data_IF_975832581133
#
_entry.id   IF_975832581133
#
_cell.length_a   1.000
_cell.length_b   1.000
_cell.length_c   1.000
_cell.angle_alpha   90.00
_cell.angle_beta   90.00
_cell.angle_gamma   90.00
#
_symmetry.space_group_name_H-M   'P 1'
#
loop_
_entity.id
_entity.type
_entity.pdbx_description
1 polymer ?
#
# COMPACT_ATOMS: atom_id res chain seq x y z
N UNK A 1 25.01 24.18 -24.80
CA UNK A 1 23.99 25.43 -25.02
C UNK A 1 22.70 24.37 -25.55
N UNK A 2 22.08 24.08 -24.33
CA UNK A 2 20.91 23.43 -24.06
C UNK A 2 20.46 23.54 -22.77
N UNK A 3 21.05 24.58 -21.66
CA UNK A 3 20.50 24.52 -20.47
C UNK A 3 19.69 25.67 -19.88
N UNK A 4 18.69 26.51 -21.07
CA UNK A 4 18.17 27.35 -21.00
C UNK A 4 16.46 26.91 -21.50
N UNK A 5 16.73 26.19 -22.39
CA UNK A 5 15.65 25.72 -22.84
C UNK A 5 14.66 24.46 -21.70
N UNK A 6 15.71 24.16 -21.41
CA UNK A 6 15.35 22.80 -19.77
C UNK A 6 14.99 22.95 -18.83
N UNK A 7 15.71 25.06 -18.22
CA UNK A 7 15.18 25.51 -17.15
C UNK A 7 13.61 26.08 -17.39
N UNK A 8 13.05 26.92 -18.18
CA UNK A 8 12.14 27.13 -18.93
C UNK A 8 10.96 25.73 -18.59
N UNK A 9 11.24 24.98 -19.21
CA UNK A 9 10.69 23.78 -19.42
C UNK A 9 10.25 23.42 -17.90
N UNK A 10 11.29 22.64 -17.20
CA UNK A 10 10.89 22.83 -15.57
C UNK A 10 10.09 23.78 -14.53
N UNK A 11 10.69 25.09 -14.93
CA UNK A 11 9.54 25.94 -14.59
C UNK A 11 8.71 26.10 -15.17
N UNK A 12 8.03 26.18 -16.01
CA UNK A 12 6.63 25.46 -16.45
C UNK A 12 5.48 24.55 -16.03
N UNK A 13 6.72 23.66 -16.08
CA UNK A 13 6.06 22.10 -15.32
C UNK A 13 5.27 22.41 -13.89
N UNK A 14 6.11 23.44 -13.13
CA UNK A 14 6.33 23.40 -11.22
C UNK A 14 5.11 24.90 -11.39
N UNK A 15 5.04 25.17 -12.45
CA UNK A 15 3.91 26.43 -12.41
C UNK A 15 2.35 25.75 -12.91
N UNK A 16 2.35 23.97 -13.45
CA UNK A 16 0.99 24.04 -13.17
C UNK A 16 0.26 23.77 -12.17
N UNK A 17 -0.75 23.98 -12.17
CA UNK A 17 -1.90 23.61 -10.84
C UNK A 17 -2.03 22.59 -10.39
N UNK A 18 -1.76 21.10 -11.37
CA UNK A 18 -1.57 19.72 -11.15
C UNK A 18 -0.50 19.24 -10.57
N UNK A 19 0.64 19.99 -10.62
CA UNK A 19 1.86 19.38 -10.89
C UNK A 19 2.55 18.56 -9.08
N UNK A 20 1.74 19.38 -8.08
CA UNK A 20 1.45 18.22 -6.81
C UNK A 20 1.60 17.03 -6.82
N UNK A 21 0.09 16.97 -7.36
CA UNK A 21 -0.42 15.69 -7.59
C UNK A 21 0.15 14.86 -8.84
N UNK A 22 0.76 15.16 -9.63
CA UNK A 22 1.60 14.50 -10.77
C UNK A 22 2.45 14.10 -10.31
N UNK A 23 3.57 15.03 -9.58
CA UNK A 23 4.77 14.53 -8.79
C UNK A 23 4.41 13.75 -7.84
N UNK A 24 3.54 13.32 -7.15
CA UNK A 24 3.16 12.52 -6.44
C UNK A 24 3.00 11.05 -6.39
N UNK A 25 1.98 11.15 -7.76
CA UNK A 25 1.28 10.11 -8.86
C UNK A 25 2.69 9.37 -9.36
N UNK A 26 3.93 10.21 -9.60
CA UNK A 26 5.18 9.74 -10.68
C UNK A 26 6.08 8.81 -9.10
N UNK A 27 5.73 9.43 -8.15
CA UNK A 27 6.83 8.54 -6.97
C UNK A 27 5.91 7.06 -6.79
N UNK A 28 4.71 7.38 -6.64
CA UNK A 28 3.84 5.89 -6.66
C UNK A 28 3.93 4.93 -7.84
N UNK A 29 3.97 5.45 -9.12
CA UNK A 29 4.35 4.81 -9.86
C UNK A 29 5.62 4.22 -10.57
N UNK A 30 6.45 4.77 -10.06
CA UNK A 30 8.26 4.66 -9.80
C UNK A 30 8.21 3.51 -8.29
N UNK A 31 7.48 3.61 -7.41
CA UNK A 31 7.18 1.94 -6.13
C UNK A 31 7.04 1.04 -6.74
N UNK A 32 5.76 1.54 -7.69
CA UNK A 32 5.13 -0.20 -8.17
C UNK A 32 5.77 -0.38 -9.10
N UNK A 33 6.37 -0.07 -10.23
CA UNK A 33 7.15 -0.51 -11.37
C UNK A 33 8.58 -1.04 -10.97
N UNK A 34 9.43 -0.45 -10.11
CA UNK A 34 10.37 -1.05 -9.80
C UNK A 34 10.60 -1.56 -8.59
N UNK A 35 10.52 -0.88 -7.26
CA UNK A 35 10.60 -1.18 -5.78
C UNK A 35 9.46 -2.85 -5.60
N UNK A 36 8.21 -2.37 -6.17
CA UNK A 36 7.08 -3.53 -5.71
C UNK A 36 7.95 -4.86 -6.64
N UNK A 37 8.43 -4.41 -7.70
CA UNK A 37 8.92 -5.57 -8.55
C UNK A 37 10.18 -6.12 -8.44
N UNK A 38 11.21 -5.71 -7.72
CA UNK A 38 12.64 -5.59 -7.26
C UNK A 38 11.44 -6.94 -5.81
N UNK A 39 10.93 -6.48 -5.05
CA UNK A 39 10.47 -7.63 -3.83
C UNK A 39 9.99 -8.67 -4.54
N UNK A 40 9.20 -8.83 -5.63
CA UNK A 40 9.01 -9.83 -6.05
C UNK A 40 10.15 -10.78 -6.14
N UNK A 41 11.14 -10.62 -6.77
CA UNK A 41 12.19 -11.14 -7.41
C UNK A 41 13.06 -11.60 -6.42
N UNK A 42 13.57 -10.87 -5.34
CA UNK A 42 13.42 -10.77 -4.38
C UNK A 42 13.24 -12.28 -2.94
N UNK A 43 12.00 -12.18 -3.35
CA UNK A 43 10.85 -13.02 -2.15
C UNK A 43 11.21 -14.53 -2.93
N UNK A 44 11.27 -14.64 -4.49
CA UNK A 44 10.93 -15.58 -5.33
C UNK A 44 12.10 -16.30 -5.19
N UNK A 45 13.80 -15.12 -5.23
CA UNK A 45 14.71 -15.94 -5.19
C UNK A 45 15.07 -16.73 -3.95
N UNK A 46 14.70 -16.12 -2.64
CA UNK A 46 14.92 -16.38 -1.76
C UNK A 46 14.03 -17.78 -1.33
N UNK A 47 12.65 -17.34 -1.36
CA UNK A 47 11.75 -18.70 -1.38
C UNK A 47 12.27 -19.61 -2.17
N UNK A 48 13.16 -20.00 -3.57
CA UNK A 48 13.01 -21.32 -3.84
C UNK A 48 14.37 -21.47 -4.79
N UNK A 49 15.76 -20.36 -3.83
CA UNK A 49 17.54 -20.49 -4.03
C UNK A 49 17.62 -21.98 -3.82
N UNK A 50 16.98 -23.13 -3.69
CA UNK A 50 17.61 -24.23 -3.80
C UNK A 50 17.38 -25.58 -4.54
N UNK A 51 16.20 -24.72 -5.30
CA UNK A 51 15.77 -25.50 -6.41
C UNK A 51 15.95 -24.57 -7.87
N UNK A 52 15.90 -25.49 -9.34
CA UNK A 52 15.92 -24.44 -10.65
C UNK A 52 14.25 -24.07 -10.62
N UNK A 53 14.11 -22.90 -10.17
CA UNK A 53 12.23 -22.77 -10.10
C UNK A 53 11.77 -22.34 -11.55
N UNK A 54 12.51 -22.06 -12.60
CA UNK A 54 12.00 -22.28 -14.06
C UNK A 54 11.39 -23.48 -14.25
N UNK A 55 12.25 -24.59 -13.93
CA UNK A 55 11.63 -25.80 -14.64
C UNK A 55 10.65 -26.24 -13.61
N UNK A 56 10.51 -26.37 -12.37
CA UNK A 56 9.64 -26.72 -11.64
C UNK A 56 8.66 -26.21 -11.43
N UNK A 57 7.86 -24.82 -11.61
CA UNK A 57 7.04 -23.95 -11.59
C UNK A 57 6.47 -24.43 -12.77
N UNK A 58 7.09 -24.36 -13.98
CA UNK A 58 6.43 -24.94 -15.42
C UNK A 58 5.56 -26.46 -15.43
N UNK A 59 5.70 -27.39 -14.15
CA UNK A 59 5.44 -28.34 -13.82
C UNK A 59 4.09 -28.28 -12.57
N UNK A 60 4.15 -27.52 -12.04
CA UNK A 60 3.03 -27.43 -10.59
C UNK A 60 1.85 -27.41 -11.58
N UNK A 61 0.93 -28.19 -10.33
CA UNK A 61 -0.04 -28.12 -11.06
C UNK A 61 -1.37 -26.61 -10.84
N UNK A 62 -1.73 -26.60 -11.93
CA UNK A 62 -2.55 -24.68 -12.07
C UNK A 62 -2.94 -24.80 -10.37
N UNK A 63 -3.79 -26.05 -9.78
CA UNK A 63 -4.89 -25.27 -8.61
C UNK A 63 -3.84 -25.02 -7.52
N UNK A 64 -2.50 -25.60 -7.32
CA UNK A 64 -1.51 -24.40 -6.40
C UNK A 64 -1.75 -23.19 -6.62
N UNK A 65 -1.57 -22.49 -7.52
CA UNK A 65 -1.42 -21.22 -8.01
C UNK A 65 -3.15 -20.47 -7.85
N UNK A 66 -3.75 -20.89 -8.78
CA UNK A 66 -5.23 -20.55 -8.58
C UNK A 66 -6.61 -20.50 -7.78
N UNK A 67 -6.00 -21.67 -7.05
CA UNK A 67 -7.14 -22.34 -5.79
C UNK A 67 -7.68 -21.48 -5.10
N UNK A 68 -8.63 -20.90 -4.85
CA UNK A 68 -9.35 -20.53 -3.75
C UNK A 68 -8.59 -18.70 -3.81
N UNK A 69 -7.63 -18.32 -4.87
CA UNK A 69 -6.79 -17.04 -4.92
C UNK A 69 -7.31 -15.88 -6.10
N UNK A 70 -7.53 -17.23 -7.22
CA UNK A 70 -7.83 -16.13 -8.30
C UNK A 70 -9.78 -16.85 -8.98
N UNK A 71 -10.54 -16.01 -9.78
CA UNK A 71 -11.62 -17.06 -10.66
C UNK A 71 -10.63 -17.36 -11.75
N UNK A 72 -9.47 -17.38 -12.48
CA UNK A 72 -9.03 -18.21 -13.20
C UNK A 72 -9.17 -19.68 -13.05
N UNK A 73 -9.14 -20.29 -11.96
CA UNK A 73 -10.13 -21.52 -11.53
C UNK A 73 -10.93 -21.62 -11.08
N UNK A 74 -12.04 -21.75 -11.53
CA UNK A 74 -13.56 -22.33 -10.60
C UNK A 74 -13.27 -23.35 -9.74
N UNK A 75 -13.39 -23.10 -8.34
CA UNK A 75 -13.29 -24.76 -7.69
C UNK A 75 -13.86 -24.44 -6.47
N UNK A 76 -14.36 -25.65 -5.71
CA UNK A 76 -15.04 -25.28 -4.41
C UNK A 76 -13.83 -25.44 -3.67
N UNK A 77 -14.30 -25.47 -2.20
CA UNK A 77 -13.08 -25.50 -1.19
C UNK A 77 -12.93 -26.82 -1.02
N UNK A 78 -14.00 -27.68 -0.70
CA UNK A 78 -13.48 -29.24 -0.65
C UNK A 78 -12.74 -29.78 -1.76
N UNK A 79 -13.66 -29.51 -3.04
CA UNK A 79 -12.38 -29.89 -3.81
C UNK A 79 -11.00 -29.36 -4.07
N UNK A 80 -10.67 -28.24 -3.58
CA UNK A 80 -9.47 -28.14 -2.98
C UNK A 80 -8.38 -28.37 -2.08
N UNK A 81 -9.23 -29.01 -0.64
CA UNK A 81 -8.76 -29.80 0.12
C UNK A 81 -8.70 -31.16 -0.40
N UNK A 82 -9.35 -31.80 -0.89
CA UNK A 82 -9.59 -32.76 -1.76
C UNK A 82 -8.30 -33.16 -2.57
N UNK A 83 -7.72 -32.35 -3.46
CA UNK A 83 -6.32 -32.23 -4.21
C UNK A 83 -5.34 -32.11 -3.31
N UNK A 84 -5.49 -31.04 -2.15
CA UNK A 84 -4.08 -30.50 -0.95
C UNK A 84 -3.79 -31.86 -0.33
N UNK A 85 -4.98 -32.80 -0.03
CA UNK A 85 -4.64 -33.56 0.74
C UNK A 85 -3.69 -34.96 0.37
N UNK A 86 -3.46 -35.31 -1.08
CA UNK A 86 -3.35 -35.62 -1.93
C UNK A 86 -1.24 -35.80 -1.99
N UNK A 87 -0.99 -34.41 -1.69
CA UNK A 87 0.19 -33.80 -2.05
C UNK A 87 1.38 -34.52 -0.53
N UNK A 88 2.34 -35.41 -1.37
CA UNK A 88 3.31 -35.85 -0.69
C UNK A 88 4.62 -35.35 -0.71
N UNK A 89 4.61 -34.46 -1.03
CA UNK A 89 5.99 -33.45 -0.78
C UNK A 89 6.33 -32.26 -0.10
N UNK A 90 6.60 -31.35 0.34
CA UNK A 90 6.95 -29.93 0.73
C UNK A 90 6.95 -28.95 -0.15
N UNK A 91 7.38 -29.37 -1.13
CA UNK A 91 7.50 -27.97 -2.88
C UNK A 91 5.49 -27.70 -3.11
N UNK A 92 4.92 -28.57 -2.67
CA UNK A 92 3.69 -27.72 -3.10
C UNK A 92 3.21 -26.69 -1.91
N UNK A 93 3.44 -27.29 -0.48
CA UNK A 93 2.83 -26.07 0.54
C UNK A 93 3.84 -24.66 0.67
N UNK A 94 5.10 -24.86 -0.57
CA UNK A 94 6.02 -24.13 -0.43
C UNK A 94 5.57 -23.19 -1.40
N UNK A 95 4.85 -23.43 -2.47
CA UNK A 95 4.17 -22.77 -3.76
C UNK A 95 2.94 -22.58 -3.19
N UNK A 96 2.14 -23.25 -2.32
CA UNK A 96 0.97 -22.00 -2.40
C UNK A 96 1.25 -21.14 -0.87
N UNK A 97 2.25 -21.16 -0.50
CA UNK A 97 2.92 -19.82 0.50
C UNK A 97 3.32 -18.73 -0.46
N UNK A 98 3.99 -19.41 -1.85
CA UNK A 98 4.44 -17.99 -2.31
C UNK A 98 3.50 -17.39 -2.35
N UNK A 99 2.27 -18.20 -3.53
CA UNK A 99 1.13 -17.21 -4.07
C UNK A 99 0.37 -16.53 -3.05
N UNK A 100 0.50 -17.14 -1.75
CA UNK A 100 -0.96 -16.26 -0.81
C UNK A 100 -0.26 -14.85 -0.62
N UNK A 101 1.61 -14.98 -0.51
CA UNK A 101 2.32 -13.86 -0.29
C UNK A 101 2.39 -12.86 -1.38
N UNK A 102 2.18 -13.88 -2.72
CA UNK A 102 2.34 -12.65 -4.24
C UNK A 102 1.41 -11.94 -3.90
N UNK A 103 0.01 -12.99 -3.80
CA UNK A 103 -1.12 -11.96 -3.41
C UNK A 103 -1.19 -10.67 -2.93
N UNK A 104 -0.66 -11.08 -1.62
CA UNK A 104 -0.48 -9.94 -0.54
C UNK A 104 0.01 -8.69 -1.32
N UNK A 105 1.28 -9.01 -2.07
CA UNK A 105 2.28 -7.85 -2.71
C UNK A 105 1.54 -7.37 -3.67
N UNK A 106 0.79 -8.42 -5.16
CA UNK A 106 0.01 -7.87 -6.19
C UNK A 106 -1.55 -7.14 -5.36
N UNK A 107 -2.23 -7.49 -3.87
CA UNK A 107 -3.17 -6.17 -3.64
C UNK A 107 -2.32 -4.90 -2.89
N UNK A 108 -1.03 -5.04 -2.72
CA UNK A 108 -0.74 -3.51 -2.07
C UNK A 108 -0.26 -2.75 -3.28
N UNK A 109 -0.01 -3.40 -4.69
CA UNK A 109 0.21 -2.15 -5.97
C UNK A 109 -1.26 -1.88 -6.54
N UNK A 110 -2.10 -2.61 -6.54
CA UNK A 110 -3.77 -2.56 -7.26
C UNK A 110 -3.82 -1.57 -5.78
N UNK A 111 -3.75 -0.97 -4.02
CA UNK A 111 -4.29 0.11 -3.18
C UNK A 111 -3.32 0.80 -3.88
N UNK A 112 -1.83 0.93 -3.78
CA UNK A 112 -0.95 2.38 -4.70
C UNK A 112 -1.97 3.11 -5.91
N UNK A 113 -2.29 1.93 -6.75
CA UNK A 113 -2.58 2.62 -7.68
C UNK A 113 -4.78 3.02 -7.57
N UNK A 114 -5.22 2.23 -6.72
CA UNK A 114 -6.42 3.08 -6.26
C UNK A 114 -5.93 4.29 -5.46
N UNK A 115 -4.97 4.66 -5.08
CA UNK A 115 -4.72 6.14 -4.60
C UNK A 115 -4.35 6.82 -5.64
N UNK A 116 -3.68 6.67 -6.68
CA UNK A 116 -3.27 7.93 -7.74
C UNK A 116 -4.99 8.15 -8.59
N UNK A 117 -5.67 6.66 -8.66
CA UNK A 117 -7.16 6.74 -9.40
C UNK A 117 -7.90 7.78 -8.35
N UNK A 118 -8.02 7.87 -7.38
CA UNK A 118 -8.32 8.80 -6.26
C UNK A 118 -8.29 10.31 -6.34
N UNK A 119 -6.68 10.46 -6.61
CA UNK A 119 -6.14 11.81 -5.89
C UNK A 119 -6.50 12.41 -7.49
N UNK A 120 -6.13 11.46 -8.72
CA UNK A 120 -6.37 12.46 -10.00
C UNK A 120 -8.32 12.58 -10.06
N UNK A 121 -9.14 11.89 -9.76
CA UNK A 121 -10.56 12.35 -9.94
C UNK A 121 -10.75 13.24 -8.81
N UNK A 122 -10.20 13.26 -7.53
CA UNK A 122 -10.29 14.63 -6.38
C UNK A 122 -9.72 15.56 -7.12
N UNK A 123 -8.85 16.11 -7.63
CA UNK A 123 -8.41 16.82 -8.13
C UNK A 123 -9.29 17.35 -9.47
N UNK A 124 -9.68 16.70 -10.32
CA UNK A 124 -10.80 17.46 -11.32
C UNK A 124 -12.06 18.38 -10.37
N UNK A 125 -12.27 18.12 -9.08
CA UNK A 125 -13.34 18.98 -8.19
C UNK A 125 -12.69 20.13 -7.18
N UNK A 126 -11.73 19.64 -6.41
CA UNK A 126 -11.20 20.87 -5.98
C UNK A 126 -9.78 21.33 -6.59
N UNK A 127 -8.82 22.31 -6.21
CA UNK A 127 -7.80 22.41 -6.59
C UNK A 127 -6.73 22.45 -5.37
N UNK A 128 -5.20 21.63 -6.01
CA UNK A 128 -4.18 21.48 -5.07
C UNK A 128 -3.50 22.44 -4.47
N UNK A 129 -3.36 23.70 -4.70
CA UNK A 129 -2.65 25.19 -4.34
C UNK A 129 -3.78 25.97 -4.18
N UNK A 130 -3.53 26.69 -3.39
CA UNK A 130 -4.32 27.93 -2.55
C UNK A 130 -3.24 29.25 -3.55
N UNK A 131 -4.46 30.17 -3.91
CA UNK A 131 -3.71 31.61 -4.70
C UNK A 131 -3.79 32.54 -2.91
N UNK A 132 -4.32 32.29 -2.33
CA UNK A 132 -4.27 33.73 -0.80
C UNK A 132 -3.91 32.60 0.47
N UNK A 133 -3.59 32.88 1.04
CA UNK A 133 -3.26 32.57 2.62
C UNK A 133 -4.62 33.34 3.60
N UNK A 134 -5.20 32.37 4.29
CA UNK A 134 -6.30 32.25 5.43
C UNK A 134 -7.02 33.30 5.75
N UNK A 135 -5.45 34.12 6.19
CA UNK A 135 -5.95 35.37 6.80
C UNK A 135 -6.23 36.36 5.89
N UNK A 136 -5.78 36.56 4.41
CA UNK A 136 -6.55 37.22 3.28
C UNK A 136 -8.17 37.02 3.24
N UNK A 137 -8.46 36.08 3.07
CA UNK A 137 -9.88 35.54 3.23
C UNK A 137 -10.66 36.76 3.73
N UNK A 138 -11.95 37.64 2.78
CA UNK A 138 -12.52 38.67 3.48
C UNK A 138 -13.97 37.86 3.91
N UNK A 139 -14.66 36.48 3.16
CA UNK A 139 -15.36 35.60 3.37
C UNK A 139 -15.27 34.03 3.05
N UNK A 140 -16.18 33.21 3.21
CA UNK A 140 -16.34 31.71 2.44
C UNK A 140 -17.36 31.17 2.67
N UNK A 141 -18.15 30.94 2.14
CA UNK A 141 -19.38 30.34 2.07
C UNK A 141 -19.12 28.59 1.89
N UNK A 142 -19.88 27.90 2.87
CA UNK A 142 -19.87 26.51 3.10
C UNK A 142 -21.03 25.56 2.29
N UNK A 143 -20.30 24.84 1.01
CA UNK A 143 -21.11 24.38 0.02
C UNK A 143 -21.03 23.17 0.32
N UNK A 144 -22.17 22.71 -0.32
CA UNK A 144 -22.37 20.84 -0.17
C UNK A 144 -23.40 20.34 -1.51
N UNK A 145 -23.62 19.51 -1.34
CA UNK A 145 -23.92 18.48 -2.63
C UNK A 145 -23.36 17.58 -3.40
N UNK A 146 -23.59 16.81 -4.38
CA UNK A 146 -23.38 15.55 -4.93
C UNK A 146 -22.41 15.86 -5.04
N UNK A 147 -21.48 16.51 -5.66
CA UNK A 147 -19.96 17.35 -5.95
C UNK A 147 -18.67 17.39 -4.52
N UNK A 148 -19.81 17.78 -3.85
CA UNK A 148 -18.33 17.81 -2.59
C UNK A 148 -18.84 16.68 -1.70
N UNK A 149 -19.81 16.14 -1.72
CA UNK A 149 -19.55 14.73 -1.36
C UNK A 149 -19.01 13.76 -1.75
N UNK A 150 -18.68 13.51 -3.17
CA UNK A 150 -17.75 12.91 -3.87
C UNK A 150 -16.44 13.26 -3.63
N UNK A 151 -16.23 14.74 -3.95
CA UNK A 151 -15.10 15.13 -3.39
C UNK A 151 -14.26 14.09 -1.80
N UNK A 152 -15.17 14.24 -1.02
CA UNK A 152 -14.93 13.57 0.55
C UNK A 152 -14.99 12.18 -0.05
N UNK A 153 -15.77 11.59 -0.61
CA UNK A 153 -15.55 10.04 -0.74
C UNK A 153 -14.08 9.82 -1.11
N UNK A 154 -14.10 10.70 -2.00
CA UNK A 154 -12.66 10.29 -2.84
C UNK A 154 -11.31 10.84 -2.43
N UNK A 155 -11.29 11.96 -0.95
CA UNK A 155 -10.54 12.19 -0.25
C UNK A 155 -10.22 10.97 0.72
N UNK A 156 -12.08 10.71 1.43
CA UNK A 156 -11.49 8.86 2.45
C UNK A 156 -11.04 8.44 2.07
N UNK A 157 -11.34 7.58 0.59
CA UNK A 157 -10.91 6.66 0.33
C UNK A 157 -9.06 6.68 -0.25
N UNK A 158 -8.65 7.64 -0.22
CA UNK A 158 -7.23 8.18 -0.47
C UNK A 158 -6.62 7.23 0.62
N UNK A 159 -6.98 7.87 1.73
CA UNK A 159 -6.57 7.33 3.43
C UNK A 159 -6.86 5.68 3.53
N UNK A 160 -7.67 5.50 3.00
CA UNK A 160 -8.48 4.13 3.74
C UNK A 160 -7.63 3.44 2.86
N UNK A 161 -7.11 3.19 1.69
CA UNK A 161 -6.32 2.72 1.02
C UNK A 161 -5.13 2.56 1.29
N UNK A 162 -4.18 4.05 1.42
CA UNK A 162 -3.00 4.11 1.94
C UNK A 162 -2.91 3.46 3.34
N UNK A 163 -3.31 3.17 3.90
CA UNK A 163 -3.71 2.40 5.34
C UNK A 163 -3.81 1.09 5.10
N UNK A 164 -4.50 0.13 4.47
CA UNK A 164 -4.60 -0.56 3.92
C UNK A 164 -2.72 -1.27 3.14
N UNK A 165 -2.24 -0.01 2.51
CA UNK A 165 -0.78 -0.81 2.38
C UNK A 165 -0.09 -0.46 3.48
N UNK A 166 -0.29 -0.25 4.55
CA UNK A 166 0.55 -0.09 5.89
C UNK A 166 -0.19 -1.65 6.57
N UNK A 167 -1.04 -1.81 6.32
CA UNK A 167 -1.32 -3.23 7.24
C UNK A 167 -0.83 -4.50 6.15
N UNK A 168 -0.86 -4.44 4.58
CA UNK A 168 -0.14 -5.48 3.82
C UNK A 168 1.24 -5.60 4.47
N UNK A 169 1.89 -4.22 4.36
CA UNK A 169 3.30 -4.48 4.57
C UNK A 169 3.92 -5.16 5.95
N UNK A 170 3.21 -4.83 6.91
CA UNK A 170 2.52 -5.34 7.74
C UNK A 170 3.10 -6.80 7.97
N UNK A 171 2.41 -7.55 6.88
CA UNK A 171 2.40 -8.82 6.79
C UNK A 171 3.38 -9.40 5.98
N UNK A 172 3.54 -9.11 4.82
CA UNK A 172 4.82 -9.07 4.22
C UNK A 172 5.99 -9.35 5.06
N UNK A 173 6.56 -7.92 6.26
CA UNK A 173 7.65 -8.21 7.31
C UNK A 173 7.61 -9.12 8.30
N UNK A 174 6.68 -9.54 8.38
CA UNK A 174 5.69 -10.72 9.78
C UNK A 174 6.19 -12.34 8.76
N UNK A 175 5.74 -12.26 7.49
CA UNK A 175 6.05 -13.27 6.95
C UNK A 175 7.93 -13.46 6.47
N UNK A 176 8.13 -12.19 6.39
CA UNK A 176 9.99 -12.74 6.41
C UNK A 176 10.57 -12.62 7.41
N UNK A 177 10.15 -12.48 8.68
CA UNK A 177 10.58 -12.17 9.78
C UNK A 177 10.71 -13.65 10.49
N UNK A 178 9.04 -14.40 10.35
CA UNK A 178 8.82 -15.98 10.79
C UNK A 178 8.74 -17.06 9.69
N UNK A 179 9.39 -16.60 8.26
CA UNK A 179 10.07 -17.45 7.83
C UNK A 179 10.63 -19.05 7.97
N UNK A 180 11.47 -18.76 8.71
CA UNK A 180 11.93 -20.32 9.50
C UNK A 180 11.13 -21.09 10.00
N UNK A 181 9.85 -20.00 11.00
CA UNK A 181 9.17 -21.46 11.62
C UNK A 181 7.76 -22.01 10.48
N UNK A 182 8.27 -21.88 9.60
CA UNK A 182 7.35 -23.10 8.35
C UNK A 182 7.64 -24.26 8.63
N UNK A 183 6.63 -25.07 8.08
CA UNK A 183 7.07 -26.44 7.97
C UNK A 183 5.93 -26.52 6.24
N UNK A 184 6.44 -26.85 5.26
CA UNK A 184 5.85 -27.06 4.01
C UNK A 184 4.96 -27.94 3.82
N UNK A 185 5.57 -29.46 4.28
CA UNK A 185 4.79 -30.33 4.31
C UNK A 185 3.50 -30.57 4.78
N UNK A 186 2.66 -29.70 5.23
CA UNK A 186 1.52 -29.78 5.83
C UNK A 186 0.69 -27.62 5.74
N UNK A 187 1.55 -26.96 5.13
CA UNK A 187 0.92 -25.26 5.03
C UNK A 187 -0.42 -25.14 5.43
N UNK A 188 -0.62 -24.64 5.99
CA UNK A 188 -1.92 -23.98 6.36
C UNK A 188 -2.63 -22.70 6.53
N UNK A 189 -1.97 -22.17 7.25
CA UNK A 189 -2.52 -20.40 6.73
C UNK A 189 -1.21 -19.85 7.31
N UNK A 190 -1.03 -18.43 6.78
CA UNK A 190 -0.05 -17.65 6.49
C UNK A 190 -0.06 -16.43 7.87
N UNK A 191 1.20 -17.23 9.12
CA UNK A 191 1.75 -16.57 10.19
C UNK A 191 1.33 -14.45 10.43
N UNK A 192 1.39 -14.11 9.50
CA UNK A 192 0.43 -12.65 9.27
C UNK A 192 -0.77 -12.64 9.42
N UNK A 193 -1.60 -13.78 8.96
CA UNK A 193 -3.25 -13.52 8.65
C UNK A 193 -4.15 -12.48 9.64
N UNK A 194 -3.73 -12.93 10.81
CA UNK A 194 -4.37 -11.91 11.74
C UNK A 194 -3.76 -11.03 12.13
N UNK A 195 -2.95 -10.14 11.21
CA UNK A 195 -2.09 -9.36 12.30
C UNK A 195 -2.51 -8.09 11.08
N UNK A 196 -2.61 -6.71 11.76
CA UNK A 196 -2.09 -5.50 11.08
C UNK A 196 -1.24 -4.90 11.15
N UNK A 197 -1.38 -3.25 10.69
CA UNK A 197 -0.41 -2.53 11.45
C UNK A 197 -0.83 -2.09 12.52
N UNK A 198 -0.09 -1.64 13.47
CA UNK A 198 -0.15 -1.55 15.00
C UNK A 198 1.00 -0.95 15.65
N UNK A 199 0.64 -0.16 16.57
CA UNK A 199 2.44 0.29 17.33
C UNK A 199 2.90 -0.67 18.07
N UNK A 200 4.38 -0.51 18.00
CA UNK A 200 5.50 -1.02 18.47
C UNK A 200 5.20 -2.80 18.37
N UNK A 201 5.13 -3.21 16.88
CA UNK A 201 5.25 -4.35 16.52
C UNK A 201 6.64 -5.03 16.50
N UNK A 202 6.47 -6.23 17.43
CA UNK A 202 7.75 -7.13 17.89
C UNK A 202 8.25 -8.27 16.92
N UNK A 203 7.53 -8.63 16.00
CA UNK A 203 7.77 -9.87 15.24
C UNK A 203 8.36 -9.57 13.76
N UNK A 204 9.44 -8.56 13.89
CA UNK A 204 9.53 -7.50 12.17
C UNK A 204 11.40 -7.71 12.80
N UNK A 205 11.83 -7.44 11.32
CA UNK A 205 13.60 -7.14 11.80
C UNK A 205 13.94 -5.89 12.06
N UNK A 206 14.61 -5.51 13.32
CA UNK A 206 14.44 -4.46 13.62
C UNK A 206 15.31 -3.22 12.79
N UNK A 207 15.81 -3.53 11.38
CA UNK A 207 16.09 -2.85 10.56
C UNK A 207 15.07 -1.64 9.86
N UNK A 208 13.75 -2.87 10.02
CA UNK A 208 12.58 -2.11 9.37
C UNK A 208 11.87 -1.01 10.53
N UNK A 209 12.76 -1.07 11.96
CA UNK A 209 12.18 0.36 13.09
C UNK A 209 13.57 1.36 13.01
N UNK A 210 14.20 1.62 12.07
CA UNK A 210 14.80 2.47 11.75
C UNK A 210 14.04 3.92 11.32
N UNK A 211 14.62 5.19 11.46
CA UNK A 211 14.13 6.65 11.27
C UNK A 211 14.12 6.07 9.53
N UNK A 212 12.91 7.35 9.41
CA UNK A 212 12.29 6.92 7.68
C UNK A 212 11.98 5.44 7.29
N UNK A 213 11.14 4.62 8.00
CA UNK A 213 10.67 3.34 7.99
C UNK A 213 9.21 3.61 8.41
N UNK A 214 8.35 2.39 7.87
CA UNK A 214 6.94 2.30 8.33
C UNK A 214 6.88 2.43 10.10
N UNK A 215 7.59 1.37 9.89
CA UNK A 215 7.41 0.74 11.83
C UNK A 215 8.67 1.48 12.51
N UNK A 216 9.22 2.77 11.92
CA UNK A 216 9.79 3.52 12.84
C UNK A 216 8.44 4.84 13.44
N UNK A 217 7.30 4.25 12.93
CA UNK A 217 6.09 5.27 13.43
C UNK A 217 6.26 6.76 13.41
N UNK A 218 6.46 7.01 11.63
CA UNK A 218 6.92 8.81 11.87
C UNK A 218 5.61 9.05 11.90
N UNK A 219 5.30 10.42 12.22
CA UNK A 219 3.83 11.67 12.73
C UNK A 219 3.37 11.32 10.92
N UNK A 220 3.93 11.20 9.93
CA UNK A 220 2.90 11.26 8.84
C UNK A 220 2.05 10.02 8.62
N UNK A 221 3.05 8.88 8.90
CA UNK A 221 1.88 7.40 9.10
C UNK A 221 0.47 7.46 9.73
N UNK A 222 1.07 8.13 11.15
CA UNK A 222 -0.09 7.99 11.97
C UNK A 222 -1.27 9.28 12.03
N UNK A 223 -0.78 10.00 11.14
CA UNK A 223 -1.78 11.37 10.07
C UNK A 223 -2.28 10.49 9.31
N UNK A 224 -2.56 9.56 8.88
CA UNK A 224 -3.12 8.97 7.47
C UNK A 224 -4.28 7.54 8.24
N UNK A 225 -3.68 7.16 9.37
CA UNK A 225 -3.87 6.20 10.37
C UNK A 225 -5.21 7.14 10.91
N UNK A 226 -4.93 7.98 11.44
CA UNK A 226 -5.82 9.02 12.04
C UNK A 226 -7.25 9.46 11.37
N UNK A 227 -7.03 9.77 9.67
CA UNK A 227 -7.89 9.72 8.80
C UNK A 227 -8.87 8.51 8.59
N UNK A 228 -8.15 7.73 8.87
CA UNK A 228 -8.65 6.04 8.02
C UNK A 228 -9.96 5.65 9.25
N UNK A 229 -9.05 5.94 10.52
CA UNK A 229 -10.20 5.57 11.54
C UNK A 229 -11.03 6.20 12.08
N UNK A 230 -10.99 7.11 11.65
CA UNK A 230 -12.10 8.73 11.91
C UNK A 230 -13.11 8.19 11.05
N UNK A 231 -12.79 8.14 9.32
CA UNK A 231 -13.89 7.96 8.66
C UNK A 231 -14.46 6.30 8.62
N UNK A 232 -13.65 5.07 9.07
CA UNK A 232 -14.01 3.93 8.99
C UNK A 232 -15.43 3.18 10.33
N UNK A 233 -14.52 4.24 11.43
CA UNK A 233 -15.55 4.08 12.33
C UNK A 233 -16.65 5.29 13.19
N UNK A 234 -16.63 6.51 12.84
CA UNK A 234 -17.34 7.61 13.18
C UNK A 234 -17.87 8.09 11.70
N UNK A 235 -17.29 7.90 10.62
CA UNK A 235 -17.74 8.50 9.24
C UNK A 235 -17.06 9.80 9.12
N UNK A 236 -17.77 10.92 8.36
CA UNK A 236 -16.69 12.10 7.66
C UNK A 236 -16.25 12.86 9.14
N UNK A 237 -15.22 13.12 9.10
CA UNK A 237 -14.71 13.67 9.77
C UNK A 237 -14.86 15.31 9.76
N UNK A 238 -15.70 15.86 8.96
CA UNK A 238 -16.62 16.92 8.94
C UNK A 238 -17.34 16.73 9.46
N UNK A 239 -18.48 17.66 9.92
CA UNK A 239 -20.32 18.07 10.57
C UNK A 239 -21.08 16.99 8.97
N UNK A 240 -20.82 17.64 8.10
CA UNK A 240 -20.89 17.18 6.67
C UNK A 240 -19.89 17.58 5.82
N UNK A 241 -19.86 16.32 4.42
CA UNK A 241 -19.03 16.86 3.29
C UNK A 241 -19.15 18.33 2.77
N UNK A 242 -18.81 18.85 3.11
CA UNK A 242 -18.28 20.34 3.03
C UNK A 242 -17.31 20.94 2.18
N UNK A 243 -17.23 21.91 1.49
CA UNK A 243 -15.97 22.71 0.71
C UNK A 243 -16.26 24.17 0.41
N UNK A 244 -15.54 24.60 1.38
CA UNK A 244 -15.63 26.06 1.36
C UNK A 244 -14.98 26.18 -0.07
N UNK A 245 -16.06 27.84 -0.61
CA UNK A 245 -15.85 28.44 -1.51
C UNK A 245 -15.54 30.36 -0.88
N UNK A 246 -14.03 30.28 -0.91
CA UNK A 246 -13.90 31.57 -0.69
C UNK A 246 -14.13 33.01 -1.26
N UNK A 247 -13.68 34.18 -0.60
CA UNK A 247 -13.91 35.57 -1.46
C UNK A 247 -12.89 36.24 -0.96
N UNK A 248 -12.35 37.13 -1.53
CA UNK A 248 -11.33 38.39 -1.27
C UNK A 248 -11.52 39.61 -1.94
N UNK A 249 -12.66 40.51 -0.83
CA UNK A 249 -12.78 41.72 -1.36
C UNK A 249 -13.96 41.74 -2.21
N UNK A 250 -14.83 40.26 -2.01
CA UNK A 250 -15.78 40.01 -2.85
C UNK A 250 -15.46 39.38 -4.06
N UNK A 251 -15.06 39.00 -5.06
CA UNK A 251 -14.71 38.09 -5.74
C UNK A 251 -13.89 37.11 -5.70
N UNK A 252 -14.57 35.67 -5.73
CA UNK A 252 -14.39 34.33 -5.54
C UNK A 252 -13.05 34.21 -5.61
N UNK A 253 -12.13 33.61 -4.59
CA UNK A 253 -10.86 33.28 -4.31
C UNK A 253 -10.67 31.50 -4.80
N UNK A 254 -10.06 30.80 -3.53
CA UNK A 254 -9.92 29.37 -3.52
C UNK A 254 -11.25 28.82 -3.46
N UNK A 255 -10.96 27.07 -3.78
CA UNK A 255 -11.94 26.22 -3.03
C UNK A 255 -11.47 25.68 -1.63
N UNK A 256 -11.71 25.14 -0.44
CA UNK A 256 -10.68 24.39 0.34
C UNK A 256 -11.86 23.20 0.98
N UNK A 257 -10.97 22.46 1.20
CA UNK A 257 -11.64 21.25 2.20
C UNK A 257 -10.63 21.28 3.32
N UNK A 258 -11.54 21.97 4.60
CA UNK A 258 -10.92 22.04 6.02
C UNK A 258 -10.77 20.57 6.83
N UNK A 259 -9.57 19.85 7.67
CA UNK A 259 -9.21 19.19 7.82
C UNK A 259 -9.25 19.61 9.81
N UNK A 260 -9.40 18.53 10.44
CA UNK A 260 -9.57 19.11 11.86
C UNK A 260 -8.00 19.16 12.18
N UNK A 261 -7.75 19.79 13.45
CA UNK A 261 -6.04 20.22 13.98
C UNK A 261 -6.14 18.74 14.38
N UNK A 262 -4.55 18.91 14.16
CA UNK A 262 -3.62 17.73 14.57
C UNK A 262 -2.91 17.92 15.60
N UNK A 263 -2.23 17.02 16.58
CA UNK A 263 -0.98 17.47 17.30
C UNK A 263 0.15 17.07 16.78
N UNK A 264 1.47 17.03 16.94
CA UNK A 264 2.68 16.82 16.34
C UNK A 264 3.35 15.30 16.03
N UNK A 265 2.27 14.59 16.67
CA UNK A 265 2.20 13.18 16.57
C UNK A 265 1.60 12.26 15.69
N UNK A 266 0.63 13.12 15.17
CA UNK A 266 -0.28 13.02 14.55
C UNK A 266 -1.70 12.40 14.52
N UNK A 267 -2.14 12.97 15.76
CA UNK A 267 -3.70 12.63 16.34
C UNK A 267 -4.49 13.75 16.42
N UNK A 268 -6.10 13.61 16.17
CA UNK A 268 -6.97 14.85 16.25
C UNK A 268 -6.52 15.31 17.58
N UNK A 269 -6.80 16.78 17.74
CA UNK A 269 -6.71 17.56 18.80
C UNK A 269 -7.98 16.92 19.58
N UNK A 270 -8.11 16.99 20.63
CA UNK A 270 -9.55 16.06 21.28
C UNK A 270 -9.60 16.88 22.85
N UNK A 271 -10.92 17.32 23.33
CA UNK A 271 -11.52 17.72 24.55
C UNK A 271 -13.03 16.61 24.44
N UNK A 272 -12.36 15.36 25.71
CA UNK A 272 -14.18 14.56 25.56
C UNK A 272 -13.96 13.80 24.46
N UNK A 273 -15.52 13.94 24.15
CA UNK A 273 -16.05 13.30 22.59
C UNK A 273 -15.86 14.12 21.79
N UNK A 274 -15.19 15.22 21.72
CA UNK A 274 -14.65 16.40 20.51
C UNK A 274 -14.05 16.10 19.87
N UNK A 275 -13.49 15.92 18.88
CA UNK A 275 -12.11 15.98 17.95
C UNK A 275 -11.92 16.92 16.79
N UNK A 276 -13.04 17.59 16.27
CA UNK A 276 -13.00 18.38 15.36
C UNK A 276 -12.81 19.61 15.87
N UNK A 277 -11.84 19.99 15.77
CA UNK A 277 -11.52 21.50 16.26
C UNK A 277 -10.58 21.98 14.73
N UNK A 278 -10.64 23.11 14.50
CA UNK A 278 -10.06 23.97 12.94
C UNK A 278 -9.41 25.06 13.27
N UNK A 279 -8.97 25.78 14.73
CA UNK A 279 -7.89 26.37 14.83
C UNK A 279 -6.92 26.75 13.71
N UNK A 280 -6.13 25.42 13.38
CA UNK A 280 -4.59 25.75 12.57
C UNK A 280 -5.21 25.93 11.44
N UNK A 281 -6.45 26.06 11.24
CA UNK A 281 -6.96 26.38 9.74
C UNK A 281 -5.96 25.30 8.48
N UNK A 282 -6.26 24.21 8.72
CA UNK A 282 -5.50 23.27 8.17
C UNK A 282 -6.29 22.72 7.17
N UNK A 283 -5.44 22.49 5.51
CA UNK A 283 -6.07 22.73 3.98
C UNK A 283 -5.72 21.16 3.38
N UNK A 284 -7.08 20.53 3.88
CA UNK A 284 -6.12 19.20 3.23
C UNK A 284 -6.63 18.97 1.92
N UNK A 285 -6.98 20.10 1.15
CA UNK A 285 -6.83 19.36 -0.50
C UNK A 285 -5.79 19.92 -0.98
N UNK A 286 -4.91 20.97 0.21
CA UNK A 286 -3.71 21.58 -0.58
C UNK A 286 -2.81 20.55 0.58
N UNK A 287 -2.64 20.41 1.15
CA UNK A 287 -1.75 18.93 2.25
C UNK A 287 -1.54 17.46 1.87
N UNK A 288 -2.41 17.12 0.68
CA UNK A 288 -2.80 15.84 0.43
C UNK A 288 -1.33 15.55 -0.12
N UNK A 289 -1.27 16.10 -1.31
CA UNK A 289 -0.10 15.79 -2.31
C UNK A 289 0.98 15.30 -1.46
N UNK A 290 1.46 16.25 -0.41
CA UNK A 290 2.92 15.87 0.04
C UNK A 290 2.73 15.52 0.83
N UNK A 291 1.80 14.92 1.56
CA UNK A 291 1.58 14.14 2.77
C UNK A 291 1.46 12.15 1.82
N UNK A 292 0.77 12.21 1.07
CA UNK A 292 1.12 10.88 0.13
C UNK A 292 2.51 10.57 -0.37
N UNK A 293 3.13 11.76 -0.81
CA UNK A 293 4.36 11.83 -1.17
C UNK A 293 5.27 11.61 -0.04
N UNK A 294 5.17 12.08 1.15
CA UNK A 294 6.21 11.97 2.30
C UNK A 294 5.57 10.18 2.58
N UNK A 295 4.21 9.68 2.86
CA UNK A 295 4.22 8.16 3.18
C UNK A 295 4.95 7.57 2.22
N UNK A 296 4.52 7.86 0.65
CA UNK A 296 5.57 6.94 -0.44
C UNK A 296 6.68 6.67 -0.40
N UNK A 297 7.83 7.95 -0.11
CA UNK A 297 9.21 7.66 0.39
C UNK A 297 9.37 6.80 1.60
N UNK A 298 8.78 6.65 2.76
CA UNK A 298 8.38 5.82 3.68
C UNK A 298 8.28 4.27 3.51
N UNK A 299 7.03 4.46 2.80
CA UNK A 299 6.60 3.09 2.38
C UNK A 299 8.00 2.02 1.02
N UNK A 300 8.42 3.11 0.25
CA UNK A 300 9.14 3.21 -0.65
C UNK A 300 10.66 2.71 0.49
N UNK A 301 10.94 3.00 0.99
CA UNK A 301 12.21 2.73 1.85
C UNK A 301 12.07 1.67 2.80
N UNK A 302 10.93 0.83 3.24
CA UNK A 302 10.56 -0.02 3.86
C UNK A 302 10.29 -1.06 3.15
N UNK A 303 9.90 -1.26 1.46
CA UNK A 303 9.79 -2.30 0.05
C UNK A 303 11.41 -2.42 0.32
N UNK A 304 12.11 -1.35 0.03
CA UNK A 304 13.48 -1.92 -0.09
C UNK A 304 14.38 -2.54 0.97
N UNK A 305 14.38 -2.06 2.07
CA UNK A 305 14.92 -2.66 3.24
C UNK A 305 14.34 -4.10 3.53
N UNK A 306 13.08 -4.29 2.84
CA UNK A 306 12.30 -6.11 2.90
C UNK A 306 13.36 -6.49 1.72
N UNK A 307 13.36 -5.90 1.07
CA UNK A 307 14.12 -6.47 -0.41
C UNK A 307 15.20 -7.21 -0.05
N UNK A 308 16.29 -5.91 0.49
CA UNK A 308 17.33 -6.61 0.92
C UNK A 308 17.79 -7.87 1.75
N UNK A 309 16.42 -7.75 2.95
CA UNK A 309 16.54 -8.81 4.16
C UNK A 309 16.12 -10.28 3.67
N UNK A 310 15.50 -9.94 2.02
CA UNK A 310 15.26 -11.38 1.43
C UNK A 310 16.41 -11.43 0.78
N UNK A 311 17.33 -11.20 -0.06
CA UNK A 311 18.51 -11.03 -0.73
C UNK A 311 19.79 -11.29 0.10
N UNK A 312 19.86 -10.54 1.50
CA UNK A 312 20.64 -11.25 2.28
C UNK A 312 20.28 -12.60 3.05
N UNK A 313 19.26 -12.94 2.87
CA UNK A 313 18.81 -14.30 3.33
C UNK A 313 18.56 -15.46 2.43
N UNK A 314 19.05 -14.92 0.84
CA UNK A 314 19.72 -15.49 0.00
C UNK A 314 20.85 -16.35 -0.61
N UNK A 315 21.22 -17.28 0.79
CA UNK A 315 22.64 -17.82 0.49
C UNK A 315 22.62 -19.30 -0.16
N UNK A 316 21.73 -19.67 -0.78
CA UNK A 316 21.85 -21.40 -1.22
C UNK A 316 21.85 -20.75 -2.66
N UNK A 317 22.77 -22.01 -3.36
CA UNK A 317 21.99 -22.55 -5.02
C UNK A 317 21.03 -23.60 -5.16
N UNK A 318 20.22 -23.93 -6.35
CA UNK A 318 19.78 -24.73 -6.99
C UNK A 318 20.76 -25.93 -7.00
N UNK A 319 20.13 -26.49 -5.85
CA UNK A 319 20.55 -28.29 -6.02
C UNK A 319 19.85 -29.05 -7.49
N UNK A 320 20.70 -29.69 -8.15
CA UNK A 320 19.99 -30.52 -9.09
C UNK A 320 19.50 -31.58 -8.97
N UNK A 321 19.80 -32.39 -7.64
CA UNK A 321 19.19 -33.56 -7.05
C UNK A 321 17.83 -33.11 -6.09
N UNK A 322 17.96 -31.87 -5.45
CA UNK A 322 16.59 -31.26 -4.94
C UNK A 322 15.90 -31.07 -6.17
N UNK A 323 16.23 -30.80 -6.99
CA UNK A 323 15.41 -30.21 -8.19
C UNK A 323 14.56 -31.10 -8.72
N UNK A 324 15.13 -32.51 -9.22
CA UNK A 324 14.95 -33.21 -9.74
C UNK A 324 13.52 -34.44 -8.54
N UNK A 325 14.29 -34.29 -7.20
CA UNK A 325 13.32 -34.89 -6.79
C UNK A 325 11.85 -34.08 -6.30
N UNK A 326 11.96 -32.85 -6.42
CA UNK A 326 10.87 -32.17 -6.67
C UNK A 326 10.12 -32.16 -7.52
N UNK A 327 10.69 -32.37 -9.29
CA UNK A 327 9.97 -32.64 -10.36
C UNK A 327 9.25 -33.99 -9.82
N UNK A 328 10.33 -35.00 -9.81
CA UNK A 328 9.24 -36.60 -9.45
C UNK A 328 8.21 -36.52 -8.40
N UNK A 329 8.40 -35.63 -7.28
CA UNK A 329 7.09 -36.11 -6.84
C UNK A 329 6.20 -34.87 -7.56
N UNK A 330 6.29 -34.01 -7.98
CA UNK A 330 5.53 -33.74 -9.26
C UNK A 330 4.27 -34.37 -9.75
N UNK A 331 5.15 -35.49 -10.53
CA UNK A 331 5.24 -36.11 -11.64
C UNK A 331 4.18 -37.49 -10.69
N UNK A 332 4.01 -38.07 -9.57
CA UNK A 332 4.10 -38.86 -8.78
C UNK A 332 2.47 -38.64 -8.23
N UNK A 333 2.59 -37.32 -8.23
CA UNK A 333 0.99 -36.64 -7.73
C UNK A 333 0.15 -36.59 -8.61
N UNK A 334 0.79 -36.03 -10.25
CA UNK A 334 -0.11 -36.34 -11.12
C UNK A 334 -0.82 -37.69 -11.34
N UNK A 335 0.20 -38.99 -11.09
CA UNK A 335 -0.35 -40.33 -11.38
C UNK A 335 -0.92 -40.94 -10.24
N UNK A 336 -1.02 -39.87 -9.30
CA UNK A 336 -2.10 -40.34 -8.04
C UNK A 336 -3.45 -39.49 -8.23
N UNK A 337 -3.41 -38.95 -9.51
CA UNK A 337 -5.31 -38.62 -9.94
C UNK A 337 -5.55 -39.19 -11.03
N UNK A 338 -5.03 -40.45 -11.66
CA UNK A 338 -5.32 -41.32 -12.35
C UNK A 338 -5.68 -42.41 -11.71
#
# INVERSE_FOLDING_TARGET
>A
MNTSKDLNNEQAEKENPLYPVDECCSHIEMVISDSIIRLYHSIDNFIFQDIDYSRVISNMPQWVADGGISPELNCTKEWYEALRKKITHSIFGRFIYHYDLWSKIAAMQDRLSAVMMFMRQLYTIVPCKAIYEECQYTSAARCGGTRETEAHILLNSVFVAYASVFDILTKIAIEQFEFNKYDFSGYKKMRSSDIIYRKSLNNIDSSLKKEGMLFAEPPIIRKIETFRNEFVHNGPWDLRCSVYNTAVNGEPADVIIYSPDMDEIGNFISSGSRNKFYSQANRINIQLPDMIKDATIIVNNTINQLSALYQAATIRHADENYTQECLNAIMDYYNSLK
#
